data_IF_504922819032
#
_entry.id   IF_504922819032
#
_cell.length_a   1.000
_cell.length_b   1.000
_cell.length_c   1.000
_cell.angle_alpha   90.00
_cell.angle_beta   90.00
_cell.angle_gamma   90.00
#
_symmetry.space_group_name_H-M   'P 1'
#
loop_
_entity.id
_entity.type
_entity.pdbx_description
1 polymer ?
#
# COMPACT_ATOMS: atom_id res chain seq x y z
N UNK A 1 -19.97 -14.16 5.23
CA UNK A 1 -18.62 -13.09 5.00
C UNK A 1 -18.33 -12.95 3.64
N UNK A 2 -18.67 -12.15 3.09
CA UNK A 2 -18.27 -11.16 1.94
C UNK A 2 -17.00 -11.07 1.95
N UNK A 3 -15.67 -11.29 1.56
CA UNK A 3 -14.79 -11.37 1.55
C UNK A 3 -14.33 -9.84 0.36
N UNK A 4 -14.32 -8.70 0.93
CA UNK A 4 -13.91 -7.57 -0.33
C UNK A 4 -12.75 -8.31 -0.89
N UNK A 5 -12.78 -8.42 -2.33
CA UNK A 5 -11.34 -8.41 -2.85
C UNK A 5 -10.41 -7.39 -2.81
N UNK A 6 -8.84 -7.27 -2.42
CA UNK A 6 -8.37 -6.70 -2.12
C UNK A 6 -8.19 -5.95 -3.91
N UNK A 7 -7.97 -3.94 -3.90
CA UNK A 7 -7.83 -3.86 -5.21
C UNK A 7 -5.97 -3.82 -5.47
N UNK A 8 -5.60 -3.84 -4.43
CA UNK A 8 -3.91 -4.16 -4.54
C UNK A 8 -3.47 -5.57 -4.31
N UNK A 9 -2.40 -5.80 -4.65
CA UNK A 9 -1.64 -7.14 -4.19
C UNK A 9 -0.60 -6.94 -4.03
N UNK A 10 0.13 -7.78 -3.09
CA UNK A 10 1.96 -7.89 -2.69
C UNK A 10 2.87 -7.72 -3.38
N UNK A 11 2.38 -7.94 -5.26
CA UNK A 11 3.24 -7.20 -6.65
C UNK A 11 3.03 -5.93 -7.11
N UNK A 12 1.69 -4.88 -6.12
CA UNK A 12 1.64 -4.24 -7.22
C UNK A 12 2.76 -3.03 -6.32
N UNK A 13 2.84 -1.60 -6.80
CA UNK A 13 3.38 -0.47 -6.63
C UNK A 13 2.94 0.25 -6.08
N UNK A 14 2.77 1.11 -5.34
CA UNK A 14 1.39 1.45 -4.81
C UNK A 14 2.43 3.30 -4.08
N UNK A 15 2.19 3.80 -3.73
CA UNK A 15 2.38 5.10 -3.16
C UNK A 15 1.35 5.48 -2.50
N UNK A 16 1.24 6.57 -1.51
CA UNK A 16 0.43 7.04 -0.75
C UNK A 16 -0.08 8.22 -1.48
N UNK A 17 -1.20 8.57 -1.48
CA UNK A 17 -1.49 10.28 -2.14
C UNK A 17 -1.15 11.30 -1.49
N UNK A 18 -0.67 11.01 -0.50
CA UNK A 18 0.01 12.34 0.26
C UNK A 18 1.14 12.54 0.21
N UNK A 19 1.99 11.33 -0.26
CA UNK A 19 3.20 11.58 -0.63
C UNK A 19 3.91 10.71 -1.99
N UNK A 20 3.03 11.05 -3.49
CA UNK A 20 3.37 10.13 -4.20
C UNK A 20 5.25 10.00 -4.61
N UNK A 21 5.65 10.60 -4.01
CA UNK A 21 7.27 10.48 -4.33
C UNK A 21 7.96 8.82 -3.66
N UNK A 22 6.69 8.37 -3.14
CA UNK A 22 7.43 7.59 -1.63
C UNK A 22 6.92 5.74 -2.42
N UNK A 23 7.42 5.36 -2.78
CA UNK A 23 7.48 4.07 -3.83
C UNK A 23 6.63 3.35 -2.15
N UNK A 24 6.02 2.34 -2.21
CA UNK A 24 5.48 1.61 -1.07
C UNK A 24 5.21 0.01 -1.74
N UNK A 25 5.57 -0.98 -0.77
CA UNK A 25 5.42 -2.42 -1.27
C UNK A 25 4.48 -3.08 0.15
N UNK A 26 2.98 -3.96 -0.65
CA UNK A 26 2.15 -4.26 -0.04
C UNK A 26 2.65 -5.71 0.62
N UNK A 27 2.70 -5.78 1.97
CA UNK A 27 2.99 -6.89 2.72
C UNK A 27 1.56 -7.51 2.64
N UNK A 28 0.66 -7.09 3.54
CA UNK A 28 -0.63 -7.83 3.64
C UNK A 28 -1.68 -6.80 4.02
N UNK A 29 -2.84 -7.37 2.79
CA UNK A 29 -4.24 -6.25 3.09
C UNK A 29 -4.88 -7.66 4.11
N UNK A 30 -5.35 -6.73 5.26
CA UNK A 30 -6.15 -7.63 6.14
C UNK A 30 -7.14 -6.38 6.74
N UNK A 31 -8.69 -6.55 7.51
CA UNK A 31 -9.45 -5.45 7.77
C UNK A 31 -9.94 -4.12 7.29
N UNK A 32 -9.60 -4.48 5.94
CA UNK A 32 -9.94 -3.68 4.99
C UNK A 32 -9.03 -2.27 4.91
N UNK A 33 -7.59 -3.12 5.40
CA UNK A 33 -6.47 -1.87 5.90
C UNK A 33 -5.35 -2.47 5.03
N UNK A 34 -4.24 -2.23 3.99
CA UNK A 34 -2.83 -2.14 3.92
C UNK A 34 -2.25 -2.03 4.26
N UNK A 35 -1.14 -2.69 5.01
CA UNK A 35 -0.29 -2.66 5.43
C UNK A 35 1.03 -2.71 4.33
N UNK A 36 1.52 -1.87 4.27
CA UNK A 36 3.25 -1.55 3.65
C UNK A 36 4.13 -1.12 4.34
N UNK A 37 5.25 -1.47 3.50
CA UNK A 37 6.54 -1.09 3.99
C UNK A 37 7.27 -0.03 2.93
N UNK A 38 8.07 0.94 3.73
CA UNK A 38 8.96 1.46 2.18
C UNK A 38 10.15 0.62 1.69
N UNK A 39 9.84 1.17 0.30
CA UNK A 39 10.76 0.01 -0.35
C UNK A 39 12.22 -0.08 -0.53
N UNK A 40 12.65 1.62 0.03
CA UNK A 40 13.82 2.11 -0.03
C UNK A 40 14.64 1.54 1.60
N UNK A 41 13.39 1.37 2.40
CA UNK A 41 13.64 1.07 3.66
C UNK A 41 12.75 0.12 4.39
N UNK A 42 13.30 -0.79 4.21
CA UNK A 42 12.30 -2.28 4.38
C UNK A 42 12.08 -2.20 5.94
N UNK A 43 13.22 -2.31 6.95
CA UNK A 43 13.49 -2.06 8.11
C UNK A 43 12.30 -0.74 8.85
N UNK A 44 12.00 0.00 8.38
CA UNK A 44 11.32 1.16 8.69
C UNK A 44 10.04 0.45 9.18
N UNK A 45 9.02 1.03 10.40
CA UNK A 45 7.99 1.01 10.69
C UNK A 45 7.19 0.97 9.05
N UNK A 46 5.98 -0.38 10.13
CA UNK A 46 5.17 -0.53 8.58
C UNK A 46 4.19 1.19 8.70
N UNK A 47 3.96 1.29 7.00
CA UNK A 47 2.74 2.16 6.95
C UNK A 47 1.48 1.55 6.82
N UNK A 48 0.58 2.13 7.26
CA UNK A 48 -0.85 1.88 7.09
C UNK A 48 -1.64 2.88 6.42
N UNK A 49 -2.67 1.95 5.43
CA UNK A 49 -3.42 2.97 4.53
C UNK A 49 -4.96 2.24 4.52
N UNK A 50 -5.43 3.07 4.32
CA UNK A 50 -7.12 3.10 3.50
C UNK A 50 -6.69 2.42 1.79
N UNK A 51 -8.04 1.80 1.49
CA UNK A 51 -7.46 1.82 -0.07
C UNK A 51 -7.65 3.13 -0.79
N UNK A 52 -8.72 3.53 -0.54
CA UNK A 52 -8.80 5.31 -0.77
C UNK A 52 -7.61 6.16 -0.66
N UNK A 53 -6.23 5.72 0.07
CA UNK A 53 -5.33 6.33 -0.08
C UNK A 53 -4.10 6.25 -0.17
N UNK A 54 -3.93 5.28 -1.20
CA UNK A 54 -3.64 4.91 -1.96
C UNK A 54 -3.88 5.05 -3.32
N UNK A 55 -2.34 4.86 -3.91
CA UNK A 55 -3.03 5.06 -5.84
C UNK A 55 -1.95 4.04 -6.44
N UNK A 56 -1.70 3.98 -7.45
CA UNK A 56 -0.92 3.30 -8.23
C UNK A 56 0.79 3.77 -8.17
N UNK A 57 2.03 3.13 -7.98
CA UNK A 57 3.25 4.04 -8.23
C UNK A 57 3.81 3.20 -9.57
N UNK A 58 4.07 4.30 -10.79
CA UNK A 58 4.31 6.08 -9.98
C UNK A 58 3.18 6.56 -10.60
N UNK A 59 2.72 7.52 -10.17
CA UNK A 59 1.49 8.26 -10.27
C UNK A 59 1.71 9.05 -11.81
N UNK A 60 0.78 8.35 -12.47
CA UNK A 60 0.89 9.05 -14.16
C UNK A 60 -0.25 10.05 -14.57
#
# INVERSE_FOLDING_TARGET
MFYKKPLYQSTDKVCAKENPEQELSIRIYAYNIYYCTIKNNPEARELIYFENELTPYPVF
#
